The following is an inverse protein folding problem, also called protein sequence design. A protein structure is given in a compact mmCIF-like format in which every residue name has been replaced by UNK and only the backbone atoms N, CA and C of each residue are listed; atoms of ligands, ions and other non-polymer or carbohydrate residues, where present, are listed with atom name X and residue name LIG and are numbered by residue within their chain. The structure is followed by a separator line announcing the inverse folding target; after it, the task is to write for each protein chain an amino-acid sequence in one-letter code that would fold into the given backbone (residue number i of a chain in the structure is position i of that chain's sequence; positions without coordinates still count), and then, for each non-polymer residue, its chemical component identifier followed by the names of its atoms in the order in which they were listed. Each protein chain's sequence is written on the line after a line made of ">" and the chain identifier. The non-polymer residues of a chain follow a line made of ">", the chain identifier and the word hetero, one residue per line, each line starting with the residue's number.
data_IF_811829067106
#
_entry.id   IF_811829067106
#
_cell.length_a   1.000
_cell.length_b   1.000
_cell.length_c   1.000
_cell.angle_alpha   90.00
_cell.angle_beta   90.00
_cell.angle_gamma   90.00
#
_symmetry.space_group_name_H-M   'P 1'
#
loop_
_entity.id
_entity.type
_entity.pdbx_description
1 polymer ?
#
# COMPACT_ATOMS: atom_id res chain seq x y z
N UNK A 1 8.02 3.99 -16.14
CA UNK A 1 8.32 2.90 -15.39
C UNK A 1 9.00 3.74 -14.27
N UNK A 2 10.24 4.24 -14.20
CA UNK A 2 11.09 4.55 -13.04
C UNK A 2 10.62 5.56 -12.13
N UNK A 3 9.49 6.49 -12.44
CA UNK A 3 8.67 7.62 -11.77
C UNK A 3 7.68 6.60 -10.57
N UNK A 4 7.13 5.91 -11.54
CA UNK A 4 6.07 5.03 -10.81
C UNK A 4 6.50 3.78 -9.74
N UNK A 5 7.41 3.09 -10.43
CA UNK A 5 7.98 1.63 -9.71
C UNK A 5 9.52 2.15 -8.45
N UNK A 6 9.87 3.54 -9.02
CA UNK A 6 10.91 4.21 -8.09
C UNK A 6 10.92 4.93 -6.91
N UNK A 7 10.28 6.26 -7.60
CA UNK A 7 10.27 7.66 -6.93
C UNK A 7 9.00 7.85 -6.68
N UNK A 8 7.63 7.46 -6.86
CA UNK A 8 6.84 7.03 -5.88
C UNK A 8 6.57 6.37 -4.72
N UNK A 9 7.00 5.13 -4.85
CA UNK A 9 7.57 4.44 -3.71
C UNK A 9 8.31 5.34 -2.87
N UNK A 10 9.33 5.35 -3.23
CA UNK A 10 9.92 6.73 -2.08
C UNK A 10 9.30 7.48 -1.22
N UNK A 11 8.47 9.14 -1.98
CA UNK A 11 7.59 9.53 -1.72
C UNK A 11 6.93 9.47 -0.66
N UNK A 12 5.85 8.10 -0.78
CA UNK A 12 4.84 7.33 -0.28
C UNK A 12 5.43 7.05 0.93
N UNK A 13 6.11 6.21 1.01
CA UNK A 13 6.95 5.78 1.91
C UNK A 13 7.19 7.00 3.13
N UNK A 14 7.87 8.12 2.27
CA UNK A 14 8.69 9.25 3.43
C UNK A 14 7.21 9.61 4.07
N UNK A 15 5.69 9.61 3.08
CA UNK A 15 4.81 10.46 3.85
C UNK A 15 3.71 9.51 4.56
N UNK A 16 3.66 8.08 4.16
CA UNK A 16 3.06 7.70 5.44
C UNK A 16 3.70 6.56 6.36
N UNK A 17 5.05 6.66 6.34
CA UNK A 17 5.46 6.02 7.44
C UNK A 17 6.82 7.16 8.26
N UNK A 18 7.79 7.33 7.14
CA UNK A 18 8.36 8.64 7.62
C UNK A 18 7.24 9.88 8.58
N UNK A 19 6.32 10.66 7.93
CA UNK A 19 5.63 11.30 8.70
C UNK A 19 4.31 11.05 9.04
N UNK A 20 3.53 10.06 8.77
CA UNK A 20 2.15 10.11 9.48
C UNK A 20 2.50 9.11 10.82
N UNK A 21 3.18 7.83 10.14
CA UNK A 21 3.61 7.00 11.89
C UNK A 21 4.46 7.56 12.72
N UNK A 22 5.12 8.58 12.32
CA UNK A 22 6.58 9.21 13.56
C UNK A 22 5.07 10.36 14.29
N UNK A 23 4.16 11.08 13.56
CA UNK A 23 4.09 11.96 14.38
C UNK A 23 2.54 11.62 14.66
N UNK A 24 1.64 10.74 14.46
CA UNK A 24 0.09 10.07 15.25
C UNK A 24 0.50 8.89 15.67
N UNK A 25 -0.01 9.05 16.75
CA UNK A 25 -0.08 7.55 17.58
C UNK A 25 1.55 6.53 17.45
N UNK A 26 2.60 7.15 17.63
CA UNK A 26 3.75 6.96 17.78
C UNK A 26 3.99 5.91 18.62
N UNK A 27 4.09 4.04 18.03
CA UNK A 27 4.27 3.55 18.91
C UNK A 27 2.86 3.12 20.07
N UNK A 28 1.97 3.43 19.45
CA UNK A 28 0.83 2.77 20.05
C UNK A 28 0.30 1.64 20.45
N UNK A 29 0.33 0.78 21.24
CA UNK A 29 0.32 -0.99 22.11
C UNK A 29 -0.87 -1.46 21.04
N UNK A 30 -1.72 -0.28 20.78
CA UNK A 30 -2.80 -0.46 20.02
C UNK A 30 -2.73 -1.00 18.59
N UNK A 31 -1.48 -0.49 17.95
CA UNK A 31 -1.60 -0.18 16.87
C UNK A 31 -1.60 0.80 15.77
N UNK A 32 -2.57 1.97 16.49
CA UNK A 32 -3.16 2.88 15.91
C UNK A 32 -2.33 3.48 14.90
N UNK A 33 -0.94 3.78 15.05
CA UNK A 33 -0.11 4.53 13.92
C UNK A 33 0.15 3.16 13.12
N UNK A 34 0.03 2.14 12.72
CA UNK A 34 0.31 1.52 11.79
C UNK A 34 -1.41 1.16 11.22
N UNK A 35 -2.39 1.37 11.81
CA UNK A 35 -3.69 1.51 11.41
C UNK A 35 -4.18 2.41 10.65
N UNK A 36 -3.82 3.90 11.10
CA UNK A 36 -3.65 4.95 10.26
C UNK A 36 -3.23 5.13 9.21
N UNK A 37 -1.88 4.70 9.24
CA UNK A 37 -0.68 5.15 7.88
C UNK A 37 -1.52 4.03 6.95
N UNK A 38 -2.05 2.79 7.02
CA UNK A 38 -2.21 1.69 5.82
C UNK A 38 -3.71 2.17 5.57
N UNK A 39 -4.52 2.82 6.31
CA UNK A 39 -6.39 3.53 5.88
C UNK A 39 -5.79 4.73 5.13
N UNK A 40 -5.04 5.73 5.55
CA UNK A 40 -4.53 6.73 4.53
C UNK A 40 -4.17 6.56 3.50
N UNK A 41 -3.14 5.69 3.31
CA UNK A 41 -2.47 4.89 2.09
C UNK A 41 -3.55 4.54 1.12
N UNK A 42 -4.45 3.70 1.86
CA UNK A 42 -5.37 3.04 0.88
C UNK A 42 -6.81 4.13 0.40
N UNK A 43 -6.94 4.99 0.98
CA UNK A 43 -7.79 6.01 0.75
C UNK A 43 -7.05 6.89 -0.49
N UNK A 44 -5.99 7.04 -0.28
CA UNK A 44 -5.20 8.10 -1.59
C UNK A 44 -4.94 7.18 -2.79
N UNK A 45 -4.70 6.21 -2.88
CA UNK A 45 -5.10 5.20 -4.28
C UNK A 45 -6.60 4.94 -4.63
N UNK A 46 -7.60 5.19 -3.79
CA UNK A 46 -8.93 5.21 -4.42
C UNK A 46 -9.02 6.24 -5.06
N UNK A 47 -8.97 7.46 -4.67
CA UNK A 47 -9.05 8.09 -5.94
C UNK A 47 -8.64 8.33 -7.16
N UNK A 48 -7.45 7.24 -7.23
CA UNK A 48 -7.03 7.96 -8.92
C UNK A 48 -7.00 6.19 -9.35
N UNK A 49 -7.87 4.90 -8.52
CA UNK A 49 -8.12 4.03 -9.42
C UNK A 49 -9.15 3.54 -9.36
N UNK A 50 -10.39 4.31 -9.40
CA UNK A 50 -11.15 3.97 -9.06
C UNK A 50 -12.05 3.56 -8.02
N UNK A 51 -12.97 3.71 -7.73
CA UNK A 51 -13.95 3.47 -5.91
C UNK A 51 -14.68 2.16 -6.13
N UNK A 52 -13.10 1.45 -5.72
CA UNK A 52 -14.12 -0.07 -5.84
C UNK A 52 -13.57 -0.71 -4.12
N UNK A 53 -14.54 -0.64 -3.55
CA UNK A 53 -14.29 -1.63 -1.82
C UNK A 53 -13.07 -2.62 -1.75
N UNK A 54 -13.21 -3.35 -3.21
CA UNK A 54 -11.76 -4.96 -3.18
C UNK A 54 -10.55 -3.63 -3.14
N UNK A 55 -10.49 -2.78 -4.01
CA UNK A 55 -8.98 -1.56 -4.20
C UNK A 55 -8.80 -1.42 -2.90
N UNK A 56 -9.83 -0.75 -2.30
CA UNK A 56 -9.40 -0.04 -1.01
C UNK A 56 -8.79 -1.41 0.07
N UNK A 57 -9.28 -2.50 0.66
CA UNK A 57 -9.10 -4.21 0.87
C UNK A 57 -7.32 -3.82 0.37
N UNK A 58 -7.26 -4.32 -0.83
CA UNK A 58 -6.18 -4.47 -1.28
C UNK A 58 -5.19 -3.50 -1.08
N UNK A 59 -5.33 -2.43 -1.47
CA UNK A 59 -4.13 -1.40 -1.24
C UNK A 59 -4.00 -0.79 0.55
N UNK A 60 -5.29 -1.15 1.29
CA UNK A 60 -5.02 -1.56 2.94
C UNK A 60 -4.17 -2.52 3.19
N UNK A 61 -3.99 -3.87 2.76
CA UNK A 61 -3.64 -4.66 3.49
C UNK A 61 -2.14 -4.61 3.03
N UNK A 62 -1.88 -4.01 1.93
CA UNK A 62 -0.37 -3.98 1.33
C UNK A 62 0.16 -2.86 2.28
N UNK A 63 -0.24 -1.50 2.95
CA UNK A 63 0.08 -0.66 3.45
C UNK A 63 0.36 -0.80 4.58
N UNK A 64 -0.71 -2.09 5.42
CA UNK A 64 -0.46 -2.60 6.50
C UNK A 64 0.95 -3.59 6.78
N UNK A 65 1.38 -4.28 5.57
CA UNK A 65 2.56 -5.18 5.37
C UNK A 65 3.52 -4.20 5.42
N UNK A 66 3.38 -2.94 5.14
CA UNK A 66 4.80 -1.88 4.98
C UNK A 66 4.90 -1.52 6.02
N UNK A 67 3.90 -0.89 6.65
CA UNK A 67 4.04 -0.14 7.86
C UNK A 67 3.94 -1.13 9.22
N UNK A 68 3.67 -2.62 9.05
CA UNK A 68 4.12 -2.91 10.00
C UNK A 68 5.88 -3.58 9.88
N UNK A 69 6.26 -3.64 8.51
CA UNK A 69 7.85 -3.55 8.27
C UNK A 69 8.84 -2.28 8.65
N UNK A 70 7.81 -1.35 8.88
CA UNK A 70 8.53 -0.27 9.38
C UNK A 70 8.50 0.37 10.41
N UNK A 71 7.46 -0.43 11.65
CA UNK A 71 7.27 -0.29 12.79
C UNK A 71 8.20 -1.50 13.20
N UNK A 72 8.53 -2.47 12.87
CA UNK A 72 9.40 -3.38 13.44
C UNK A 72 10.96 -3.24 13.32
N UNK A 73 11.30 -2.62 11.99
CA UNK A 73 12.86 -2.43 11.48
C UNK A 73 12.64 -1.31 11.94
N UNK A 74 12.43 -0.29 12.42
CA UNK A 74 12.42 1.35 12.47
C UNK A 74 13.12 1.76 11.52
N UNK A 75 13.43 1.14 10.40
CA UNK A 75 13.97 1.68 9.33
C UNK A 75 13.56 1.64 7.99
N UNK A 76 13.21 2.93 7.26
CA UNK A 76 12.38 3.10 6.20
C UNK A 76 12.48 2.63 4.77
N UNK A 77 14.03 2.04 5.04
CA UNK A 77 14.79 1.41 4.03
C UNK A 77 14.27 -0.13 3.38
N UNK A 78 13.81 -1.08 4.39
CA UNK A 78 13.29 -1.90 3.89
C UNK A 78 11.46 -1.95 3.40
N UNK A 79 11.08 -1.08 4.15
CA UNK A 79 9.50 -0.74 3.60
C UNK A 79 9.60 -0.04 1.97
N UNK A 80 10.58 1.07 1.80
CA UNK A 80 10.53 1.39 -0.06
C UNK A 80 10.88 0.46 -0.46
N UNK A 81 11.93 -0.57 -0.31
CA UNK A 81 12.70 -1.94 -1.01
C UNK A 81 11.26 -2.49 -1.73
N UNK A 82 10.58 -3.07 -0.47
CA UNK A 82 9.35 -3.60 -0.88
C UNK A 82 8.54 -2.92 -1.80
N UNK A 83 8.01 -1.86 -1.22
CA UNK A 83 7.21 -1.56 -2.14
C UNK A 83 7.37 -1.16 -3.62
N UNK A 84 8.78 -1.14 -3.71
CA UNK A 84 9.31 -0.80 -5.27
C UNK A 84 9.01 -2.03 -5.71
N UNK A 85 9.64 -3.35 -5.36
CA UNK A 85 9.20 -4.80 -5.75
C UNK A 85 8.13 -4.88 -5.81
N UNK A 86 6.75 -4.43 -5.21
CA UNK A 86 5.53 -4.53 -5.49
C UNK A 86 5.03 -3.76 -6.74
N UNK A 87 5.35 -2.59 -6.82
CA UNK A 87 4.96 -1.79 -8.00
C UNK A 87 5.82 -2.45 -9.11
N UNK A 88 7.14 -3.07 -9.18
CA UNK A 88 7.66 -3.54 -10.34
C UNK A 88 6.52 -5.31 -10.58
N UNK A 89 6.32 -6.08 -9.55
CA UNK A 89 5.60 -6.91 -10.57
C UNK A 89 3.96 -6.42 -10.68
N UNK A 90 3.45 -5.63 -9.76
CA UNK A 90 2.08 -4.96 -10.71
C UNK A 90 2.00 -3.96 -11.75
N UNK A 91 3.64 -3.99 -12.32
CA UNK A 91 3.46 -3.39 -13.50
C UNK A 91 3.59 -4.61 -14.76
N UNK A 92 3.56 -5.89 -14.35
CA UNK A 92 4.05 -7.03 -15.18
C UNK A 92 3.14 -7.10 -15.51
N UNK A 93 2.76 -7.24 -17.24
CA UNK A 93 1.23 -7.71 -18.05
C UNK A 93 0.96 -8.74 -17.63
N UNK A 94 1.50 -9.69 -17.33
CA UNK A 94 0.75 -11.29 -17.05
C UNK A 94 0.14 -11.05 -15.77
N UNK A 95 0.66 -10.29 -14.99
CA UNK A 95 0.38 -10.55 -13.07
C UNK A 95 -0.60 -9.45 -13.03
N UNK A 96 -0.90 -8.35 -14.06
CA UNK A 96 -1.98 -7.60 -13.86
C UNK A 96 -3.01 -8.02 -14.80
N UNK A 97 -2.87 -8.84 -15.60
CA UNK A 97 -3.78 -9.40 -16.02
C UNK A 97 -4.36 -10.54 -15.58
N UNK A 98 -3.79 -10.94 -14.38
CA UNK A 98 -4.31 -12.16 -13.81
C UNK A 98 -5.55 -11.56 -12.39
N UNK A 99 -4.43 -9.87 -12.31
CA UNK A 99 -5.19 -9.00 -11.07
C UNK A 99 -6.92 -8.89 -11.46
N UNK A 100 -7.13 -8.50 -13.08
CA UNK A 100 -7.98 -7.64 -13.49
C UNK A 100 -9.15 -9.27 -13.72
N UNK A 101 -8.70 -9.82 -13.64
CA UNK A 101 -9.32 -11.56 -13.71
C UNK A 101 -10.19 -11.91 -12.68
N UNK A 102 -9.25 -12.21 -11.95
CA UNK A 102 -9.91 -12.13 -10.13
C UNK A 102 -10.70 -11.34 -9.86
N UNK A 103 -10.22 -10.06 -10.36
CA UNK A 103 -11.20 -8.49 -9.72
C UNK A 103 -12.59 -9.03 -10.69
N UNK A 104 -12.39 -9.29 -11.74
CA UNK A 104 -13.32 -9.29 -12.36
C UNK A 104 -14.46 -10.21 -12.13
N UNK A 105 -13.92 -11.55 -11.87
CA UNK A 105 -14.42 -12.56 -11.30
C UNK A 105 -15.44 -13.05 -9.54
N UNK A 106 -14.59 -11.94 -8.96
CA UNK A 106 -15.12 -11.59 -7.61
C UNK A 106 -16.27 -10.62 -7.42
N UNK A 107 -16.16 -9.95 -8.71
CA UNK A 107 -17.21 -8.81 -9.04
C UNK A 107 -18.45 -9.82 -9.29
N UNK A 108 -18.17 -10.45 -10.44
CA UNK A 108 -19.35 -11.14 -10.95
C UNK A 108 -20.23 -12.43 -9.87
N UNK A 109 -19.22 -12.98 -9.03
CA UNK A 109 -19.46 -14.01 -8.16
C UNK A 109 -20.84 -13.32 -6.99
N UNK A 110 -20.49 -12.03 -6.92
CA UNK A 110 -21.33 -11.20 -5.57
C UNK A 110 -22.56 -10.28 -5.89
N UNK A 111 -22.21 -10.01 -7.28
CA UNK A 111 -23.60 -9.16 -8.08
C UNK A 111 -24.33 -10.37 -9.05
#
# INVERSE_FOLDING_TARGET
>A
MAEICIFGPIFEELLYRGLIMTQFFKNSPLYLDVLLSAIIFSLSHLIISHLSLLDFLIYFNIGLVFALIFRKTKNIYYSVMLHMVVNIAASIPELKSIYVYVKFWIVMTFF
#
